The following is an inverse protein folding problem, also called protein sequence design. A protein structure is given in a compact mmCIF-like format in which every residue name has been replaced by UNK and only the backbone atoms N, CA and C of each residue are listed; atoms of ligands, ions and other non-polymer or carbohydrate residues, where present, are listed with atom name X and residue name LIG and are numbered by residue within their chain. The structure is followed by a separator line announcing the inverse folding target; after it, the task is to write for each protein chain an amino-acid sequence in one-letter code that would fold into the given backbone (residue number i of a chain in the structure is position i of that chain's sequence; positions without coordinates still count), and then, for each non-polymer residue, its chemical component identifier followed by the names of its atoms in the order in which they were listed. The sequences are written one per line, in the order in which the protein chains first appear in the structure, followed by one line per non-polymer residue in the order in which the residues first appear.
data_IF_117619649926
#
_entry.id   IF_117619649926
#
_cell.length_a   1.000
_cell.length_b   1.000
_cell.length_c   1.000
_cell.angle_alpha   90.00
_cell.angle_beta   90.00
_cell.angle_gamma   90.00
#
_symmetry.space_group_name_H-M   'P 1'
#
loop_
_entity.id
_entity.type
_entity.pdbx_description
1 polymer ?
#
# COMPACT_ATOMS: atom_id res chain seq x y z
N UNK A 1 21.45 -4.75 -4.39
CA UNK A 1 20.54 -6.16 -3.72
C UNK A 1 19.65 -6.14 -4.87
N UNK A 2 19.72 -7.45 -5.24
CA UNK A 2 18.25 -8.02 -6.60
C UNK A 2 16.88 -7.38 -6.11
N UNK A 3 16.39 -7.56 -7.37
CA UNK A 3 14.77 -7.17 -7.29
C UNK A 3 13.89 -7.91 -6.98
N UNK A 4 14.45 -9.35 -7.18
CA UNK A 4 13.64 -10.44 -5.88
C UNK A 4 13.66 -10.41 -4.63
N UNK A 5 14.62 -9.79 -4.13
CA UNK A 5 14.65 -9.76 -2.94
C UNK A 5 13.97 -8.57 -2.02
N UNK A 6 14.09 -7.51 -2.88
CA UNK A 6 12.97 -6.55 -2.57
C UNK A 6 11.56 -7.09 -2.29
N UNK A 7 11.18 -7.55 -3.32
CA UNK A 7 9.68 -8.11 -3.37
C UNK A 7 9.74 -9.31 -2.17
N UNK A 8 10.81 -10.38 -1.79
CA UNK A 8 10.62 -11.08 -1.07
C UNK A 8 10.53 -10.59 0.43
N UNK A 9 11.65 -9.44 0.51
CA UNK A 9 11.23 -8.29 1.97
C UNK A 9 10.15 -7.87 1.98
N UNK A 10 9.32 -7.66 1.06
CA UNK A 10 8.57 -6.81 1.16
C UNK A 10 7.11 -8.10 1.86
N UNK A 11 7.17 -9.03 1.14
CA UNK A 11 6.46 -10.43 1.35
C UNK A 11 6.84 -11.53 2.33
N UNK A 12 7.33 -12.60 1.46
CA UNK A 12 7.76 -13.83 2.68
C UNK A 12 8.60 -13.74 3.30
N UNK A 13 9.52 -12.84 3.47
CA UNK A 13 10.82 -12.58 4.48
C UNK A 13 9.88 -11.53 5.90
N UNK A 14 8.81 -10.76 4.86
CA UNK A 14 7.99 -10.04 6.07
C UNK A 14 6.80 -10.79 7.18
N UNK A 15 7.11 -11.97 6.35
CA UNK A 15 6.01 -13.15 7.28
C UNK A 15 6.68 -13.77 8.19
N UNK A 16 8.32 -14.13 7.65
CA UNK A 16 8.72 -15.07 8.43
C UNK A 16 9.34 -14.17 9.68
N UNK A 17 9.36 -12.74 9.51
CA UNK A 17 10.23 -11.65 10.60
C UNK A 17 8.98 -11.65 11.55
N UNK A 18 7.69 -11.96 11.34
CA UNK A 18 6.20 -12.05 12.05
C UNK A 18 5.96 -13.47 12.49
N UNK A 19 6.96 -14.48 12.01
CA UNK A 19 6.65 -15.81 12.38
C UNK A 19 5.08 -16.64 11.94
N UNK A 20 4.38 -16.05 10.53
CA UNK A 20 3.59 -15.50 10.53
C UNK A 20 3.90 -16.96 8.56
N UNK A 21 4.97 -16.94 8.38
CA UNK A 21 5.35 -17.40 7.02
C UNK A 21 4.47 -18.83 6.73
N UNK A 22 3.76 -19.47 7.24
CA UNK A 22 3.00 -20.37 7.35
C UNK A 22 1.55 -20.40 6.98
N UNK A 23 1.56 -19.51 7.10
CA UNK A 23 -0.11 -18.57 6.95
C UNK A 23 -0.39 -17.73 6.09
N UNK A 24 0.70 -17.15 5.43
CA UNK A 24 0.86 -15.80 4.80
C UNK A 24 2.08 -15.45 4.04
N UNK A 25 2.54 -14.64 3.06
CA UNK A 25 3.69 -13.89 2.76
C UNK A 25 3.99 -14.27 0.95
N UNK A 26 3.09 -15.66 0.78
CA UNK A 26 3.69 -15.72 -0.58
C UNK A 26 2.40 -16.74 -0.74
N UNK A 27 1.63 -17.27 -2.34
CA UNK A 27 0.59 -17.88 -2.75
C UNK A 27 0.56 -19.23 -2.89
N UNK A 28 0.43 -19.48 -2.22
CA UNK A 28 0.50 -21.04 -1.83
C UNK A 28 -0.85 -21.96 -1.14
N UNK A 29 -1.03 -23.24 -1.73
CA UNK A 29 -2.01 -24.03 -1.01
C UNK A 29 -2.09 -24.13 -0.08
N UNK A 30 -3.66 -23.66 1.03
CA UNK A 30 -3.11 -23.58 2.82
C UNK A 30 -3.02 -22.59 3.10
N UNK A 31 -2.47 -21.52 2.12
CA UNK A 31 -2.43 -20.07 3.11
C UNK A 31 -3.72 -19.29 3.35
N UNK A 32 -3.71 -18.20 3.57
CA UNK A 32 -4.60 -17.11 3.57
C UNK A 32 -4.58 -16.64 2.24
N UNK A 33 -5.73 -16.44 1.62
CA UNK A 33 -5.98 -15.61 0.34
C UNK A 33 -5.41 -14.60 0.50
N UNK A 34 -4.36 -13.54 0.52
CA UNK A 34 -4.15 -12.21 0.96
C UNK A 34 -3.21 -11.83 -0.46
N UNK A 35 -3.45 -11.17 -1.01
CA UNK A 35 -3.10 -10.53 -2.32
C UNK A 35 -3.29 -9.48 -3.15
N UNK A 36 -2.44 -8.93 -3.75
CA UNK A 36 -2.91 -7.44 -4.40
C UNK A 36 -2.73 -7.63 -6.48
N UNK A 37 -3.96 -7.19 -6.78
CA UNK A 37 -3.78 -7.00 -8.51
C UNK A 37 -3.34 -5.57 -8.67
N UNK A 38 -2.39 -5.39 -9.39
CA UNK A 38 -2.08 -4.95 -10.24
C UNK A 38 -2.00 -4.39 -11.79
N UNK A 39 -1.99 -3.19 -12.26
CA UNK A 39 -2.02 -2.66 -13.97
C UNK A 39 -1.19 -2.20 -13.84
N UNK A 40 -0.21 -3.14 -15.06
CA UNK A 40 1.29 -2.91 -15.32
C UNK A 40 0.82 -1.89 -17.05
N UNK A 41 -0.24 -1.73 -17.59
CA UNK A 41 -0.23 -1.16 -18.53
C UNK A 41 -0.26 0.22 -18.36
N UNK A 42 0.48 0.45 -18.38
CA UNK A 42 1.08 2.24 -17.78
C UNK A 42 1.72 2.81 -19.15
N UNK A 43 1.76 4.27 -19.60
CA UNK A 43 2.93 5.15 -20.10
C UNK A 43 4.59 4.73 -19.33
N UNK A 44 4.42 4.35 -17.94
CA UNK A 44 5.78 4.84 -17.15
C UNK A 44 6.21 3.26 -16.47
N UNK A 45 5.69 2.23 -16.82
CA UNK A 45 5.69 0.76 -16.74
C UNK A 45 5.63 -0.02 -18.08
N UNK A 46 6.25 0.73 -19.18
CA UNK A 46 6.09 0.40 -20.78
C UNK A 46 7.22 0.61 -21.27
N UNK A 47 8.15 -0.08 -21.52
CA UNK A 47 8.20 -1.60 -21.98
C UNK A 47 8.13 -2.16 -20.54
N UNK A 48 7.36 -3.24 -20.70
CA UNK A 48 7.36 -4.13 -19.30
C UNK A 48 7.83 -5.39 -19.67
N UNK A 49 9.80 -5.49 -19.57
CA UNK A 49 10.24 -6.87 -19.77
C UNK A 49 10.66 -7.96 -18.43
N UNK A 50 10.38 -7.49 -17.51
CA UNK A 50 10.52 -8.28 -16.28
C UNK A 50 9.42 -7.23 -15.11
N UNK A 51 8.54 -7.55 -15.13
CA UNK A 51 7.30 -7.32 -13.89
C UNK A 51 7.91 -7.47 -12.48
N UNK A 52 8.57 -7.88 -12.35
CA UNK A 52 9.59 -7.67 -10.38
C UNK A 52 10.03 -6.62 -10.56
N UNK A 53 11.18 -6.15 -11.52
CA UNK A 53 11.74 -5.24 -12.03
C UNK A 53 10.35 -3.87 -11.99
N UNK A 54 9.59 -4.38 -12.83
CA UNK A 54 8.56 -2.90 -12.91
C UNK A 54 8.15 -2.40 -11.63
N UNK A 55 7.65 -3.63 -10.96
CA UNK A 55 6.93 -3.35 -9.55
C UNK A 55 8.04 -2.23 -8.46
N UNK A 56 9.17 -2.86 -8.76
CA UNK A 56 9.99 -2.36 -7.72
C UNK A 56 10.65 -1.01 -7.99
N UNK A 57 10.88 -0.71 -9.27
CA UNK A 57 11.75 0.64 -9.47
C UNK A 57 10.57 1.67 -10.28
N UNK A 58 9.43 0.86 -10.91
CA UNK A 58 8.31 1.95 -11.54
C UNK A 58 7.27 2.18 -10.94
N UNK A 59 6.96 1.04 -10.53
CA UNK A 59 5.02 1.32 -9.69
C UNK A 59 5.16 2.37 -8.01
N UNK A 60 3.87 2.84 -7.67
CA UNK A 60 3.36 2.61 -6.66
C UNK A 60 2.13 1.97 -6.76
N UNK A 61 1.55 3.05 -5.37
CA UNK A 61 0.46 2.29 -4.72
C UNK A 61 -1.00 2.84 -5.86
N UNK A 62 -0.73 3.67 -6.58
CA UNK A 62 -1.47 3.90 -7.79
C UNK A 62 -2.14 3.04 -8.30
N UNK A 63 -1.11 2.24 -8.82
CA UNK A 63 -1.53 0.87 -9.83
C UNK A 63 -1.68 -0.33 -9.00
N UNK A 64 -2.31 -0.14 -7.84
CA UNK A 64 -3.09 -0.86 -7.38
C UNK A 64 -4.43 -0.78 -7.61
N UNK A 65 -4.98 -2.23 -8.19
CA UNK A 65 -6.52 -2.29 -8.98
C UNK A 65 -7.39 -3.13 -7.72
N UNK A 66 -6.92 -4.21 -7.47
CA UNK A 66 -7.68 -4.35 -6.02
C UNK A 66 -7.13 -5.24 -4.97
N UNK A 67 -7.31 -5.44 -3.55
CA UNK A 67 -6.58 -6.11 -2.31
C UNK A 67 -7.77 -6.98 -2.04
N UNK A 68 -6.88 -8.06 -2.04
CA UNK A 68 -8.09 -9.18 -1.22
C UNK A 68 -6.81 -9.73 0.27
N UNK A 69 -7.65 -9.28 1.35
CA UNK A 69 -7.44 -9.85 2.48
C UNK A 69 -8.12 -10.91 3.26
N UNK A 70 -7.43 -12.03 3.24
CA UNK A 70 -8.00 -13.32 3.75
C UNK A 70 -9.48 -13.39 2.95
N UNK A 71 -9.30 -13.51 1.26
CA UNK A 71 -10.28 -14.32 0.54
C UNK A 71 -11.27 -13.00 0.31
N UNK A 72 -11.17 -12.07 1.12
CA UNK A 72 -12.42 -10.46 0.60
C UNK A 72 -11.91 -9.54 0.10
N UNK A 73 -12.31 -8.72 -0.72
CA UNK A 73 -11.65 -7.77 -1.05
C UNK A 73 -11.65 -6.50 -0.53
N UNK A 74 -11.12 -5.79 0.08
CA UNK A 74 -11.06 -4.24 0.81
C UNK A 74 -11.25 -3.55 -0.16
N UNK A 75 -10.00 -3.53 -0.79
CA UNK A 75 -10.09 -2.48 -2.32
C UNK A 75 -10.53 -3.27 -3.69
N UNK A 76 -11.78 -2.77 -4.38
CA UNK A 76 -11.68 -3.20 -5.37
C UNK A 76 -12.35 -1.83 -6.98
N UNK A 77 -11.45 -2.51 -7.75
CA UNK A 77 -10.98 -1.43 -8.98
C UNK A 77 -10.90 -0.33 -8.19
N UNK A 78 -9.99 0.00 -7.85
CA UNK A 78 -9.40 1.04 -7.05
C UNK A 78 -9.70 2.19 -5.92
N UNK A 79 -11.28 1.10 -5.33
CA UNK A 79 -11.82 2.20 -4.40
C UNK A 79 -12.08 1.20 -3.34
N UNK A 80 -12.19 1.63 -2.06
CA UNK A 80 -12.45 1.10 -0.79
C UNK A 80 -13.65 0.48 -0.89
N UNK A 81 -13.95 -0.77 -0.50
CA UNK A 81 -15.13 -1.35 -0.33
C UNK A 81 -15.92 -0.95 0.53
N UNK A 82 -15.56 -0.87 1.98
CA UNK A 82 -16.11 -0.79 3.24
C UNK A 82 -16.25 0.78 4.11
N UNK A 83 -15.62 1.86 3.11
CA UNK A 83 -15.22 3.28 3.82
C UNK A 83 -15.31 4.12 2.60
N UNK A 84 -16.42 5.20 3.07
CA UNK A 84 -16.33 6.43 2.71
C UNK A 84 -14.92 7.31 2.41
N UNK A 85 -14.40 6.95 1.24
CA UNK A 85 -12.89 7.92 1.22
C UNK A 85 -13.07 9.57 1.76
N UNK A 86 -14.04 10.00 1.39
CA UNK A 86 -14.39 11.80 1.51
C UNK A 86 -14.73 11.85 3.01
N UNK A 87 -15.06 10.43 3.55
CA UNK A 87 -15.42 11.02 5.17
C UNK A 87 -14.00 11.08 6.11
N UNK A 88 -13.51 9.71 5.67
CA UNK A 88 -12.14 9.48 6.04
C UNK A 88 -11.10 10.15 6.36
N UNK A 89 -10.95 11.00 4.96
CA UNK A 89 -10.34 12.75 4.59
C UNK A 89 -10.30 13.30 5.77
N UNK A 90 -12.22 13.45 5.50
CA UNK A 90 -12.55 14.92 6.48
C UNK A 90 -12.01 14.36 8.31
N UNK A 91 -12.64 13.30 8.82
CA UNK A 91 -12.41 12.89 9.86
C UNK A 91 -10.90 12.91 10.34
N UNK A 92 -9.86 12.54 9.07
CA UNK A 92 -8.50 12.45 10.01
C UNK A 92 -7.73 13.95 9.86
N UNK A 93 -8.56 14.86 8.65
CA UNK A 93 -8.35 16.63 9.03
C UNK A 93 -8.44 16.96 10.30
N UNK A 94 -9.62 16.64 10.53
CA UNK A 94 -10.20 17.28 11.86
C UNK A 94 -9.99 16.62 13.33
N UNK A 95 -9.64 15.20 13.24
CA UNK A 95 -8.65 14.72 14.27
C UNK A 95 -7.12 15.34 14.18
N UNK A 96 -6.74 14.99 13.41
CA UNK A 96 -4.90 15.58 13.31
C UNK A 96 -5.00 17.56 13.82
N UNK A 97 -6.14 17.84 13.47
CA UNK A 97 -5.91 19.56 13.62
C UNK A 97 -6.86 19.72 15.35
N UNK A 98 -7.75 18.90 15.84
CA UNK A 98 -7.40 18.91 17.31
C UNK A 98 -6.35 18.34 17.94
N UNK A 99 -5.75 17.53 17.86
CA UNK A 99 -4.34 17.12 18.41
C UNK A 99 -3.73 18.06 18.46
N UNK A 100 -3.18 18.86 17.04
CA UNK A 100 -2.36 19.76 16.99
C UNK A 100 -2.12 21.12 18.03
N UNK A 101 -3.89 21.37 18.29
CA UNK A 101 -4.39 22.23 19.32
C UNK A 101 -4.63 21.47 20.88
N UNK A 102 -4.65 20.36 21.06
CA UNK A 102 -4.39 20.01 22.81
C UNK A 102 -2.87 19.82 22.57
N UNK A 103 -1.83 19.89 21.61
CA UNK A 103 -0.64 19.84 21.92
C UNK A 103 0.15 20.78 21.70
N UNK A 104 -0.82 21.98 21.48
CA UNK A 104 0.17 23.27 21.37
C UNK A 104 1.05 23.38 20.57
N UNK A 105 0.76 22.94 19.16
CA UNK A 105 1.91 22.64 18.14
C UNK A 105 1.27 24.01 17.45
N UNK A 106 1.73 24.46 16.37
CA UNK A 106 1.44 25.63 15.57
C UNK A 106 1.98 24.80 14.23
N UNK A 107 1.11 24.35 13.01
CA UNK A 107 0.91 23.59 11.95
C UNK A 107 1.47 24.38 10.77
N UNK A 108 0.98 26.06 11.42
CA UNK A 108 0.97 27.04 10.08
C UNK A 108 2.29 27.05 9.10
N UNK A 109 2.12 27.06 7.71
CA UNK A 109 3.63 27.41 7.03
C UNK A 109 3.90 28.50 7.01
N UNK A 110 6.00 28.40 7.82
CA UNK A 110 6.32 29.80 7.60
C UNK A 110 6.46 30.37 6.72
N UNK A 111 5.77 30.22 5.29
CA UNK A 111 6.24 30.14 3.75
C UNK A 111 5.32 31.81 3.40
N UNK A 112 6.36 32.84 3.15
CA UNK A 112 7.64 32.87 2.87
C UNK A 112 8.85 33.85 4.27
N UNK A 113 9.95 32.76 4.77
CA UNK A 113 10.49 32.59 6.03
C UNK A 113 10.91 34.01 5.49
N UNK A 114 11.32 35.16 4.51
CA UNK A 114 12.00 36.24 4.11
C UNK A 114 11.26 37.80 4.64
#
# INVERSE_FOLDING_TARGET
MPVETVVEMATINGARALALENDIGSLEVGKKANFVIMDLDKLYTTPNFNPVSTIVYCCTGADIVTVVVNGKEVVSDRKLVNWDEQEVIREGAKRAAGLAERAGVDVKPKWPVI
#
